data_IF_080403111438
#
_entry.id   IF_080403111438
#
_cell.length_a   1.000
_cell.length_b   1.000
_cell.length_c   1.000
_cell.angle_alpha   90.00
_cell.angle_beta   90.00
_cell.angle_gamma   90.00
#
_symmetry.space_group_name_H-M   'P 1'
#
loop_
_entity.id
_entity.type
_entity.pdbx_description
1 polymer ?
#
# COMPACT_ATOMS: atom_id res chain seq x y z
N UNK A 1 9.48 -3.99 -8.49
CA UNK A 1 8.95 -5.31 -8.57
C UNK A 1 7.40 -5.29 -8.82
N UNK A 2 7.04 -6.42 -9.82
CA UNK A 2 5.44 -6.09 -10.41
C UNK A 2 5.31 -8.15 -9.67
N UNK A 3 4.25 -7.66 -9.29
CA UNK A 3 3.11 -9.52 -8.64
C UNK A 3 2.13 -9.53 -9.82
N UNK A 4 2.34 -10.58 -10.28
CA UNK A 4 1.79 -11.31 -11.08
C UNK A 4 0.76 -12.46 -11.07
N UNK A 5 -0.41 -12.54 -10.29
CA UNK A 5 -0.98 -13.33 -9.80
C UNK A 5 0.09 -14.08 -8.32
N UNK A 6 0.65 -14.72 -8.19
CA UNK A 6 1.09 -15.59 -7.00
C UNK A 6 3.03 -15.34 -8.02
N UNK A 7 3.29 -14.60 -9.08
CA UNK A 7 4.14 -14.34 -8.95
C UNK A 7 5.34 -13.20 -8.42
N UNK A 8 6.42 -12.95 -8.49
CA UNK A 8 6.66 -11.98 -8.27
C UNK A 8 7.83 -11.89 -9.22
N UNK A 9 7.56 -10.89 -10.07
CA UNK A 9 8.65 -10.04 -11.23
C UNK A 9 9.56 -9.05 -11.12
N UNK A 10 11.09 -9.09 -11.13
CA UNK A 10 11.66 -7.77 -11.84
C UNK A 10 11.42 -7.16 -12.74
N UNK A 11 10.90 -6.05 -13.01
CA UNK A 11 10.93 -5.25 -13.88
C UNK A 11 12.76 -4.50 -13.98
N UNK A 12 12.86 -4.56 -14.87
CA UNK A 12 14.15 -3.51 -15.66
C UNK A 12 13.48 -2.30 -16.30
N UNK A 13 13.69 -1.36 -15.74
CA UNK A 13 13.33 -0.10 -16.29
C UNK A 13 13.99 0.97 -17.29
N UNK A 14 15.01 0.02 -17.97
CA UNK A 14 16.06 0.58 -18.84
C UNK A 14 15.09 -0.01 -20.23
N UNK A 15 15.10 -1.47 -20.03
CA UNK A 15 14.12 -2.06 -21.75
C UNK A 15 13.15 -2.83 -21.16
N UNK A 16 12.10 -2.96 -20.25
CA UNK A 16 10.70 -2.88 -19.83
C UNK A 16 11.16 -4.61 -19.37
N UNK A 17 12.37 -5.71 -19.23
CA UNK A 17 11.92 -6.54 -19.44
C UNK A 17 11.53 -7.25 -18.23
N UNK A 18 10.85 -8.24 -18.11
CA UNK A 18 10.50 -8.99 -16.99
C UNK A 18 11.05 -10.46 -16.54
N UNK A 19 11.77 -10.37 -15.30
CA UNK A 19 12.36 -11.28 -14.86
C UNK A 19 11.58 -12.23 -13.42
N UNK A 20 11.65 -13.37 -13.34
CA UNK A 20 11.45 -14.34 -12.46
C UNK A 20 12.43 -14.03 -11.07
N UNK A 21 11.57 -13.57 -9.81
CA UNK A 21 12.04 -13.15 -9.10
C UNK A 21 11.86 -14.50 -7.60
N UNK A 22 10.37 -14.27 -7.20
CA UNK A 22 9.89 -15.39 -6.41
C UNK A 22 8.41 -15.57 -6.76
N UNK A 23 7.93 -16.53 -5.66
CA UNK A 23 6.73 -16.96 -6.22
C UNK A 23 5.72 -17.30 -4.67
N UNK A 24 4.94 -16.61 -4.27
CA UNK A 24 4.28 -16.98 -3.16
C UNK A 24 3.05 -17.85 -3.31
N UNK A 25 3.28 -18.85 -1.90
CA UNK A 25 2.45 -19.91 -2.08
C UNK A 25 1.04 -19.62 -2.06
N UNK A 26 0.26 -19.63 -2.36
CA UNK A 26 -1.31 -18.77 -2.34
C UNK A 26 -2.45 -19.71 -2.93
N UNK A 27 -3.07 -20.16 -2.01
CA UNK A 27 -4.38 -21.37 -2.41
C UNK A 27 -5.30 -20.60 -3.42
N UNK A 28 -5.82 -21.39 -4.15
CA UNK A 28 -6.60 -20.94 -5.52
C UNK A 28 -7.54 -19.45 -4.68
N UNK A 29 -7.65 -18.73 -6.04
CA UNK A 29 -8.45 -17.93 -5.56
C UNK A 29 -7.64 -16.32 -4.66
N UNK A 30 -6.60 -16.63 -4.47
CA UNK A 30 -6.01 -15.63 -3.53
C UNK A 30 -5.40 -14.78 -4.35
N UNK A 31 -5.27 -13.27 -3.92
CA UNK A 31 -4.39 -12.46 -4.84
C UNK A 31 -3.71 -11.18 -3.28
N UNK A 32 -2.49 -11.19 -4.26
CA UNK A 32 -1.76 -10.24 -3.59
C UNK A 32 -2.00 -8.86 -3.68
N UNK A 33 -2.08 -8.32 -3.53
CA UNK A 33 -2.52 -6.88 -3.39
C UNK A 33 -1.20 -5.45 -3.18
N UNK A 34 -1.01 -5.03 -2.16
CA UNK A 34 -0.03 -4.19 -1.63
C UNK A 34 1.11 -4.24 -1.00
N UNK A 35 2.39 -3.59 -1.12
CA UNK A 35 3.00 -3.63 -0.31
C UNK A 35 4.35 -2.61 -0.56
N UNK A 36 5.49 -2.98 0.46
CA UNK A 36 6.74 -2.25 0.71
C UNK A 36 7.61 -2.83 0.77
N UNK A 37 8.86 -1.66 0.92
CA UNK A 37 10.31 -2.76 1.12
C UNK A 37 10.11 -2.38 2.46
N UNK A 38 11.10 -3.22 3.48
CA UNK A 38 11.97 -2.88 4.75
C UNK A 38 13.09 -2.47 4.11
N UNK A 39 14.15 -1.70 5.37
CA UNK A 39 15.51 -1.57 4.96
C UNK A 39 16.65 -2.46 5.22
N UNK A 40 16.25 -3.28 5.23
CA UNK A 40 16.90 -4.47 4.65
C UNK A 40 16.99 -5.23 3.20
N UNK A 41 15.91 -4.34 2.67
CA UNK A 41 15.59 -4.83 1.40
C UNK A 41 14.81 -5.76 0.70
N UNK A 42 13.93 -6.53 1.77
CA UNK A 42 13.10 -7.47 1.67
C UNK A 42 11.51 -7.07 1.79
N UNK A 43 10.79 -7.71 0.68
CA UNK A 43 9.45 -6.86 0.03
C UNK A 43 8.62 -7.97 1.07
N UNK A 44 7.61 -7.25 1.43
CA UNK A 44 6.50 -7.49 2.73
C UNK A 44 5.21 -6.87 1.80
N UNK A 45 4.37 -8.24 1.39
CA UNK A 45 3.26 -7.91 0.70
C UNK A 45 2.07 -8.49 1.86
N UNK A 46 0.75 -8.13 1.26
CA UNK A 46 -0.08 -8.48 1.95
C UNK A 46 -0.95 -9.36 0.43
N UNK A 47 -1.80 -10.54 1.30
CA UNK A 47 -2.54 -11.23 0.58
C UNK A 47 -3.81 -11.66 0.89
N UNK A 48 -4.84 -11.67 0.27
CA UNK A 48 -6.17 -10.92 0.06
C UNK A 48 -7.26 -12.47 -0.08
N UNK A 49 -7.56 -12.99 0.97
CA UNK A 49 -8.79 -14.16 0.50
C UNK A 49 -10.20 -13.68 -0.78
N UNK A 50 -10.45 -14.62 -1.22
CA UNK A 50 -11.39 -14.38 -2.03
C UNK A 50 -12.47 -13.59 -1.51
N UNK A 51 -12.75 -14.25 -0.52
CA UNK A 51 -14.24 -13.56 0.11
C UNK A 51 -13.70 -12.77 1.02
N UNK A 52 -12.66 -12.01 1.18
CA UNK A 52 -12.30 -11.08 2.08
C UNK A 52 -13.27 -11.02 3.42
N UNK A 53 -12.80 -12.25 3.60
CA UNK A 53 -13.04 -12.64 5.51
C UNK A 53 -12.51 -12.12 6.21
N UNK A 54 -12.62 -10.86 7.24
CA UNK A 54 -12.23 -10.99 8.36
C UNK A 54 -11.70 -11.92 9.06
N UNK A 55 -10.00 -11.62 9.11
CA UNK A 55 -9.14 -12.43 10.17
C UNK A 55 -8.45 -13.71 9.09
N UNK A 56 -8.65 -13.25 7.93
CA UNK A 56 -8.13 -14.48 7.15
C UNK A 56 -6.70 -13.50 6.18
N UNK A 57 -6.81 -12.44 6.13
CA UNK A 57 -5.48 -12.03 6.06
C UNK A 57 -4.20 -12.51 6.17
N UNK A 58 -2.84 -12.46 5.26
CA UNK A 58 -1.71 -12.94 5.23
C UNK A 58 -0.97 -11.86 4.58
N UNK A 59 0.15 -11.70 5.51
CA UNK A 59 1.53 -10.74 5.15
C UNK A 59 3.24 -11.71 4.79
N UNK A 60 3.35 -11.72 3.84
CA UNK A 60 4.03 -12.16 3.09
C UNK A 60 5.59 -11.54 3.09
N UNK A 61 6.47 -11.23 4.06
CA UNK A 61 7.88 -11.56 3.89
C UNK A 61 8.76 -11.97 2.96
N UNK A 62 9.10 -11.42 1.78
CA UNK A 62 9.91 -12.03 0.50
C UNK A 62 11.54 -11.69 0.69
N UNK A 63 12.42 -12.03 1.22
CA UNK A 63 13.58 -12.11 1.41
C UNK A 63 14.59 -11.50 -0.15
N UNK A 64 15.90 -10.89 -0.34
CA UNK A 64 16.69 -10.64 -1.23
C UNK A 64 16.80 -11.70 -2.56
N UNK A 65 16.77 -13.14 -1.94
CA UNK A 65 16.78 -14.20 -2.61
C UNK A 65 15.83 -14.97 -2.82
N UNK A 66 14.63 -14.23 -3.07
CA UNK A 66 12.98 -14.92 -3.21
C UNK A 66 12.71 -15.96 -2.13
N UNK A 67 13.48 -16.31 -0.84
CA UNK A 67 12.76 -16.79 0.29
C UNK A 67 11.70 -16.35 0.73
N UNK A 68 10.37 -16.65 1.02
CA UNK A 68 9.22 -16.15 1.33
C UNK A 68 8.76 -16.88 2.97
N UNK A 69 8.54 -15.77 3.62
CA UNK A 69 7.95 -16.14 4.96
C UNK A 69 6.50 -15.93 4.75
N UNK A 70 5.84 -16.48 5.72
CA UNK A 70 4.39 -16.16 5.71
C UNK A 70 3.96 -16.04 7.22
N UNK A 71 3.02 -14.57 7.57
CA UNK A 71 2.93 -14.54 8.75
C UNK A 71 0.76 -13.84 8.47
N UNK A 72 0.03 -14.23 9.70
CA UNK A 72 -1.06 -13.60 9.74
C UNK A 72 -1.17 -12.22 10.11
N UNK A 73 -1.91 -11.56 9.35
CA UNK A 73 -2.37 -10.23 9.65
C UNK A 73 -3.50 -9.78 9.96
N UNK A 74 -4.27 -10.40 9.54
CA UNK A 74 -5.96 -10.83 10.23
C UNK A 74 -6.46 -9.51 9.35
N UNK A 75 -6.07 -9.41 8.54
CA UNK A 75 -6.71 -8.38 7.93
C UNK A 75 -7.96 -8.77 7.27
N UNK A 76 -9.03 -8.65 6.43
CA UNK A 76 -10.22 -8.33 5.84
C UNK A 76 -9.75 -8.44 4.40
N UNK A 77 -9.26 -6.96 3.99
CA UNK A 77 -8.63 -6.53 2.95
C UNK A 77 -7.35 -6.01 3.30
N UNK A 78 -5.89 -6.63 2.57
CA UNK A 78 -5.08 -6.27 2.98
C UNK A 78 -4.42 -4.97 2.06
N UNK A 79 -4.33 -3.50 2.60
CA UNK A 79 -3.79 -2.45 1.57
C UNK A 79 -2.57 -1.62 1.76
N UNK A 80 -2.36 -0.54 1.61
CA UNK A 80 -1.37 0.49 1.66
C UNK A 80 -0.57 -0.25 3.06
N UNK A 81 0.59 -0.04 3.13
CA UNK A 81 1.76 -0.77 4.00
C UNK A 81 2.47 0.23 4.14
N UNK A 82 3.25 0.60 5.23
CA UNK A 82 4.77 1.61 5.34
C UNK A 82 5.44 1.13 6.59
N UNK A 83 6.42 1.06 6.87
CA UNK A 83 6.88 1.38 7.90
C UNK A 83 7.39 2.29 8.63
N UNK A 84 7.16 2.56 9.97
CA UNK A 84 7.01 3.63 10.89
C UNK A 84 8.95 3.20 11.23
N UNK A 85 9.36 3.02 11.61
CA UNK A 85 10.32 2.18 11.85
C UNK A 85 11.03 1.04 11.78
N UNK A 86 12.31 0.34 12.02
CA UNK A 86 12.81 -0.61 11.71
C UNK A 86 11.91 -2.09 11.96
N UNK A 87 11.28 -2.10 13.19
CA UNK A 87 10.28 -3.26 13.65
C UNK A 87 8.81 -2.47 13.67
N UNK A 88 8.43 -1.18 13.43
CA UNK A 88 6.99 -1.20 13.26
C UNK A 88 6.39 -0.98 11.40
N UNK A 89 5.37 -1.98 11.33
CA UNK A 89 4.72 -1.62 9.69
C UNK A 89 3.32 -1.61 10.31
N UNK A 90 2.90 -0.32 9.57
CA UNK A 90 1.60 0.28 9.26
C UNK A 90 0.68 -0.55 8.10
N UNK A 91 -0.29 -1.19 8.17
CA UNK A 91 -0.94 -1.35 7.06
C UNK A 91 -2.91 -1.33 7.33
N UNK A 92 -3.20 -0.64 5.83
CA UNK A 92 -3.92 -0.82 5.81
C UNK A 92 -5.38 -1.41 5.68
N UNK A 93 -6.86 -1.75 6.44
CA UNK A 93 -7.32 -2.79 6.00
C UNK A 93 -8.63 -2.13 5.27
N UNK A 94 -8.71 -2.00 3.96
CA UNK A 94 -10.13 -0.93 3.37
C UNK A 94 -11.52 -1.60 3.86
N UNK A 95 -11.79 -3.41 4.15
CA UNK A 95 -12.73 -3.68 4.96
C UNK A 95 -13.21 -3.01 6.48
N UNK A 96 -11.98 -3.40 7.51
CA UNK A 96 -12.22 -2.73 8.83
C UNK A 96 -11.65 -1.54 8.91
N UNK A 97 -11.47 -0.88 7.92
CA UNK A 97 -11.31 0.62 7.93
C UNK A 97 -11.01 1.17 8.92
N UNK A 98 -9.70 0.68 9.42
CA UNK A 98 -8.57 0.55 10.29
C UNK A 98 -7.21 0.79 9.30
N UNK A 99 -6.57 1.64 10.01
CA UNK A 99 -5.15 1.63 10.16
C UNK A 99 -4.08 0.90 11.59
N UNK A 100 -3.18 -0.18 10.91
CA UNK A 100 -3.31 -1.31 11.88
C UNK A 100 -1.66 -1.05 11.95
N UNK A 101 -1.23 -0.54 13.43
CA UNK A 101 0.48 -0.68 13.80
C UNK A 101 0.82 -2.41 14.29
N UNK A 102 1.70 -2.96 13.49
CA UNK A 102 2.14 -4.24 13.80
C UNK A 102 3.62 -4.42 14.33
N UNK A 103 3.76 -4.90 15.51
CA UNK A 103 5.20 -5.14 15.66
C UNK A 103 5.63 -6.17 15.06
N UNK A 104 7.19 -5.82 14.42
CA UNK A 104 7.33 -7.23 13.51
C UNK A 104 8.62 -7.51 13.95
N UNK A 105 9.03 -8.70 14.56
CA UNK A 105 9.76 -9.46 15.51
C UNK A 105 10.07 -11.24 14.38
N UNK A 106 11.40 -11.51 14.05
CA UNK A 106 12.00 -12.26 13.17
C UNK A 106 11.90 -13.36 13.22
N UNK A 107 11.63 -13.72 15.20
CA UNK A 107 11.06 -14.78 15.39
C UNK A 107 9.29 -14.71 16.43
N UNK A 108 8.96 -14.08 16.42
CA UNK A 108 7.93 -13.58 17.29
C UNK A 108 6.75 -13.62 16.12
N UNK A 109 7.17 -13.44 15.21
CA UNK A 109 6.39 -13.02 14.08
C UNK A 109 5.70 -11.54 13.79
N UNK A 110 4.89 -11.35 14.02
CA UNK A 110 3.63 -9.92 13.16
C UNK A 110 2.71 -9.93 14.60
N UNK A 111 2.64 -9.07 15.16
CA UNK A 111 1.84 -8.72 16.20
C UNK A 111 1.08 -7.55 16.31
N UNK A 112 -0.39 -7.51 16.76
CA UNK A 112 -0.62 -6.08 16.28
C UNK A 112 -0.30 -5.24 17.80
N UNK A 113 0.47 -3.55 17.55
CA UNK A 113 1.01 -3.06 18.48
C UNK A 113 -0.65 -1.75 19.05
N UNK A 114 -0.67 -1.59 17.67
CA UNK A 114 -2.10 -0.55 17.91
C UNK A 114 -2.82 -0.58 16.84
N UNK A 115 -4.22 -0.33 16.65
CA UNK A 115 -5.21 -0.03 15.84
C UNK A 115 -5.90 1.11 15.89
N UNK A 116 -6.37 2.15 14.80
CA UNK A 116 -7.00 3.11 14.84
C UNK A 116 -8.05 3.05 13.52
N UNK A 117 -9.10 3.19 14.48
CA UNK A 117 -10.45 3.27 13.49
C UNK A 117 -10.25 4.67 12.35
N UNK A 118 -10.49 4.56 11.43
CA UNK A 118 -10.25 6.33 10.82
C UNK A 118 -11.90 6.72 11.13
N UNK A 119 -11.78 8.19 10.96
CA UNK A 119 -12.83 8.73 11.47
C UNK A 119 -13.87 8.63 10.40
N UNK A 120 -15.35 8.76 10.93
CA UNK A 120 -16.57 8.83 9.44
C UNK A 120 -15.92 10.05 8.27
N UNK A 121 -15.72 9.30 7.30
CA UNK A 121 -15.87 10.23 5.78
C UNK A 121 -16.88 10.12 4.88
N UNK A 122 -16.80 11.20 3.84
CA UNK A 122 -17.73 11.14 2.80
C UNK A 122 -17.78 10.05 1.77
N UNK A 123 -18.65 9.27 1.36
CA UNK A 123 -19.17 8.49 0.46
C UNK A 123 -18.31 7.25 1.35
N UNK A 124 -17.74 6.47 0.71
CA UNK A 124 -17.08 4.81 0.91
C UNK A 124 -16.18 5.24 1.58
N UNK A 125 -15.14 5.85 0.83
CA UNK A 125 -13.87 6.40 1.89
C UNK A 125 -13.08 5.12 2.07
N UNK A 126 -12.78 4.22 1.69
CA UNK A 126 -12.06 2.84 2.14
C UNK A 126 -10.46 3.16 2.38
N UNK A 127 -10.13 2.99 3.58
CA UNK A 127 -8.34 3.26 2.96
C UNK A 127 -7.47 2.16 2.33
N UNK A 128 -6.64 3.19 1.22
CA UNK A 128 -6.33 1.92 0.23
C UNK A 128 -5.01 1.92 0.40
N UNK A 129 -3.97 2.80 -0.81
CA UNK A 129 -2.50 2.99 -0.64
C UNK A 129 -2.27 4.25 0.46
N UNK A 130 -1.16 3.93 0.92
CA UNK A 130 -0.58 4.65 1.85
C UNK A 130 1.03 4.88 2.01
N UNK A 131 1.39 6.69 2.25
CA UNK A 131 2.76 6.80 3.00
C UNK A 131 3.21 7.49 3.86
N UNK A 132 4.62 7.54 4.44
CA UNK A 132 4.48 8.20 5.78
C UNK A 132 5.32 9.37 5.39
N UNK A 133 5.61 10.50 5.93
CA UNK A 133 6.19 11.82 5.91
C UNK A 133 7.40 12.02 6.98
N UNK A 134 7.90 12.55 6.96
CA UNK A 134 9.54 12.73 8.18
C UNK A 134 8.37 13.14 8.96
N UNK A 135 7.42 13.74 9.22
CA UNK A 135 7.06 13.94 11.00
C UNK A 135 6.42 12.78 11.83
N UNK A 136 6.18 11.69 10.88
CA UNK A 136 5.44 10.54 11.27
C UNK A 136 3.83 10.49 10.47
N UNK A 137 3.34 11.84 10.00
CA UNK A 137 2.00 12.08 9.09
C UNK A 137 1.84 10.41 8.39
N UNK A 138 1.03 9.70 8.40
CA UNK A 138 0.50 8.67 7.28
C UNK A 138 -0.71 9.66 6.47
N UNK A 139 -0.35 9.29 4.88
CA UNK A 139 -1.12 9.86 3.79
C UNK A 139 -1.55 8.57 2.98
N UNK A 140 -3.16 8.81 3.60
CA UNK A 140 -3.65 7.53 3.25
C UNK A 140 -5.06 7.91 1.91
N UNK A 141 -4.53 7.06 0.73
CA UNK A 141 -5.84 7.00 -0.22
C UNK A 141 -7.21 6.56 0.19
N UNK A 142 -8.29 7.76 -0.10
CA UNK A 142 -9.54 7.07 0.75
C UNK A 142 -10.29 6.86 -0.53
N UNK A 143 -10.57 5.03 -1.35
CA UNK A 143 -11.25 5.04 -2.02
C UNK A 143 -12.42 5.30 -2.06
N UNK A 144 -13.10 5.91 -3.02
CA UNK A 144 -14.45 6.44 -3.31
C UNK A 144 -14.61 7.41 -2.45
N UNK A 145 -13.84 8.33 -2.25
CA UNK A 145 -14.03 9.90 -1.69
C UNK A 145 -13.57 10.65 -2.35
N UNK A 146 -12.61 10.44 -3.38
CA UNK A 146 -11.85 11.39 -4.39
C UNK A 146 -10.79 12.24 -3.21
N UNK A 147 -10.25 11.56 -2.35
CA UNK A 147 -9.17 12.33 -1.12
C UNK A 147 -8.46 11.56 -1.08
N UNK A 148 -6.84 12.23 -0.46
CA UNK A 148 -6.04 11.44 0.17
C UNK A 148 -5.95 12.47 1.55
N UNK A 149 -5.83 11.62 2.75
CA UNK A 149 -6.13 12.40 3.67
C UNK A 149 -4.53 12.21 4.57
N UNK A 150 -4.05 13.27 5.43
CA UNK A 150 -3.11 13.01 6.55
C UNK A 150 -3.51 12.67 7.87
N UNK A 151 -2.74 11.82 8.08
CA UNK A 151 -3.27 11.54 9.99
C UNK A 151 -2.05 11.55 10.82
N UNK A 152 -2.28 12.07 11.90
CA UNK A 152 -1.34 11.63 12.73
C UNK A 152 -2.04 11.30 14.16
N UNK A 153 -1.37 9.94 14.51
CA UNK A 153 -1.82 9.69 15.61
C UNK A 153 -3.14 9.36 15.54
N UNK A 154 -3.87 8.74 14.56
CA UNK A 154 -4.86 8.73 14.18
C UNK A 154 -5.98 9.82 14.17
N UNK A 155 -5.37 11.25 13.97
CA UNK A 155 -6.36 12.12 13.82
C UNK A 155 -5.68 12.87 12.27
N UNK A 156 -7.26 12.95 11.62
CA UNK A 156 -6.59 13.45 10.57
C UNK A 156 -6.71 15.35 10.57
N UNK A 157 -5.59 15.50 9.96
CA UNK A 157 -4.34 17.05 9.95
C UNK A 157 -4.80 17.66 8.59
N UNK A 158 -4.69 16.96 7.45
CA UNK A 158 -4.31 17.58 6.20
C UNK A 158 -5.46 16.68 5.08
N UNK A 159 -5.74 17.00 3.82
CA UNK A 159 -6.65 16.22 3.16
C UNK A 159 -5.89 17.06 1.96
N UNK A 160 -6.07 16.13 0.34
CA UNK A 160 -5.72 17.08 -0.79
C UNK A 160 -7.35 15.71 -1.82
N UNK A 161 -7.76 16.99 -2.05
CA UNK A 161 -9.15 16.49 -2.98
C UNK A 161 -8.52 16.59 -4.71
N UNK A 162 -8.91 15.68 -5.26
CA UNK A 162 -8.90 15.05 -6.52
C UNK A 162 -10.36 14.74 -7.43
N UNK A 163 -10.41 15.12 -8.50
CA UNK A 163 -11.81 14.98 -9.09
C UNK A 163 -12.63 13.86 -9.71
N UNK A 164 -11.82 12.43 -9.40
CA UNK A 164 -12.46 11.58 -9.25
C UNK A 164 -12.55 10.73 -7.98
N UNK A 165 -13.64 9.98 -7.67
CA UNK A 165 -13.40 8.92 -6.39
C UNK A 165 -12.66 7.92 -6.26
N UNK A 166 -12.38 7.39 -7.30
CA UNK A 166 -11.49 6.17 -7.49
C UNK A 166 -10.18 6.40 -7.10
N UNK A 167 -9.30 6.77 -5.34
CA UNK A 167 -8.42 7.30 -5.49
C UNK A 167 -7.62 5.78 -4.69
N UNK A 168 -6.68 5.95 -5.16
CA UNK A 168 -6.36 4.24 -4.74
C UNK A 168 -4.35 4.24 -4.15
N UNK A 169 -4.00 5.17 -4.22
CA UNK A 169 -2.57 5.24 -3.72
C UNK A 169 -2.19 6.54 -3.72
N UNK A 170 -1.29 6.85 -2.66
CA UNK A 170 -0.28 7.95 -2.30
C UNK A 170 1.21 7.61 -2.43
N UNK A 171 2.04 8.81 -2.89
CA UNK A 171 3.65 8.46 -2.93
C UNK A 171 3.93 10.18 -2.66
N UNK A 172 5.01 10.17 -1.54
CA UNK A 172 5.54 11.76 -1.43
C UNK A 172 6.82 11.33 -2.14
N UNK A 173 7.36 12.48 -3.02
CA UNK A 173 8.59 12.49 -3.85
C UNK A 173 9.06 13.82 -4.51
N UNK A 174 9.50 14.05 -5.43
CA UNK A 174 10.05 15.11 -6.12
C UNK A 174 11.56 15.60 -6.18
N UNK A 175 11.61 16.10 -6.25
CA UNK A 175 13.50 16.69 -5.68
C UNK A 175 13.65 17.33 -4.33
N UNK A 176 12.19 17.80 -3.60
CA UNK A 176 12.60 18.44 -2.34
C UNK A 176 11.66 17.12 -1.33
N UNK A 177 11.31 16.56 -2.05
CA UNK A 177 10.07 15.20 -1.35
C UNK A 177 8.85 15.57 -1.19
N UNK A 178 8.21 16.43 -1.58
CA UNK A 178 6.97 17.63 -1.23
C UNK A 178 5.89 17.17 -2.40
N UNK A 179 6.51 16.84 -3.44
CA UNK A 179 5.60 16.08 -4.30
C UNK A 179 4.72 14.74 -4.22
N UNK A 180 3.59 15.02 -4.04
CA UNK A 180 2.23 14.04 -3.53
C UNK A 180 1.76 13.48 -4.99
N UNK A 181 2.28 12.18 -5.43
CA UNK A 181 1.47 11.81 -6.20
C UNK A 181 0.81 10.72 -6.46
N UNK A 182 -0.53 10.69 -6.70
CA UNK A 182 -1.64 10.14 -6.56
C UNK A 182 -2.47 9.39 -7.54
N UNK A 183 -2.58 8.36 -7.49
CA UNK A 183 -3.03 7.49 -8.64
C UNK A 183 -4.91 7.08 -8.38
N UNK A 184 -5.44 6.85 -9.31
CA UNK A 184 -6.76 6.56 -9.93
C UNK A 184 -7.25 5.75 -10.20
N UNK A 185 -7.99 5.07 -10.20
CA UNK A 185 -8.88 3.67 -11.16
C UNK A 185 -10.10 4.02 -11.70
N UNK A 186 -10.36 3.09 -12.46
CA UNK A 186 -11.57 2.53 -13.37
C UNK A 186 -12.21 1.65 -13.22
N UNK A 187 -12.12 1.55 -11.71
CA UNK A 187 -12.76 -0.41 -11.11
C UNK A 187 -14.46 -0.30 -11.67
N UNK A 188 -14.86 -1.14 -11.96
CA UNK A 188 -16.04 -1.37 -12.45
C UNK A 188 -16.82 -0.24 -13.34
N UNK A 189 -16.16 0.26 -13.92
CA UNK A 189 -17.01 1.66 -14.62
C UNK A 189 -16.96 0.92 -15.91
N UNK A 190 -18.72 1.30 -16.43
CA UNK A 190 -18.74 0.98 -17.57
C UNK A 190 -18.68 2.22 -18.95
N UNK A 191 -18.77 1.75 -19.83
CA UNK A 191 -18.16 2.90 -21.12
C UNK A 191 -18.81 4.35 -20.71
N UNK A 192 -19.77 4.69 -20.13
CA UNK A 192 -20.85 5.53 -19.93
C UNK A 192 -20.50 6.57 -18.67
N UNK A 193 -19.76 5.62 -17.64
CA UNK A 193 -19.25 6.22 -16.41
C UNK A 193 -17.79 6.88 -16.70
N UNK A 194 -17.30 6.00 -17.84
CA UNK A 194 -16.16 6.55 -17.90
C UNK A 194 -16.10 7.50 -18.91
N UNK A 195 -16.89 7.70 -19.94
CA UNK A 195 -17.23 8.77 -20.83
C UNK A 195 -17.40 10.22 -19.90
N UNK A 196 -18.56 10.12 -18.33
CA UNK A 196 -18.32 11.23 -17.68
C UNK A 196 -17.44 11.29 -17.08
N UNK A 197 -16.78 10.68 -16.23
CA UNK A 197 -15.21 10.51 -15.67
C UNK A 197 -14.13 10.63 -15.93
N UNK A 198 -13.66 11.44 -16.94
CA UNK A 198 -12.46 11.53 -18.01
C UNK A 198 -11.36 11.20 -16.96
N UNK A 199 -11.26 11.84 -15.90
CA UNK A 199 -10.09 11.93 -15.23
C UNK A 199 -9.79 10.41 -14.00
N UNK A 200 -10.78 9.67 -14.16
CA UNK A 200 -10.79 8.04 -13.90
C UNK A 200 -9.44 7.59 -14.02
N UNK A 201 -8.59 6.96 -13.75
CA UNK A 201 -7.35 6.19 -13.80
C UNK A 201 -6.39 7.28 -14.27
N UNK A 202 -6.02 8.08 -14.18
CA UNK A 202 -5.05 9.27 -14.48
C UNK A 202 -4.53 9.29 -12.60
N UNK A 203 -2.82 9.93 -12.77
CA UNK A 203 -2.28 10.16 -11.67
C UNK A 203 -2.44 12.19 -11.66
N UNK A 204 -2.48 12.09 -10.49
CA UNK A 204 -2.36 13.51 -9.95
C UNK A 204 -1.04 13.72 -9.53
N UNK A 205 -0.76 15.46 -9.12
CA UNK A 205 -0.15 15.65 -8.54
C UNK A 205 -0.64 16.81 -7.54
N UNK A 206 0.43 16.69 -6.50
CA UNK A 206 -0.18 17.99 -5.33
C UNK A 206 1.08 18.26 -4.75
N UNK A 207 0.90 19.18 -4.06
CA UNK A 207 2.27 19.82 -2.98
C UNK A 207 1.75 19.46 -1.92
N UNK A 208 2.70 19.01 -1.08
CA UNK A 208 2.40 18.53 0.25
C UNK A 208 3.17 19.62 1.38
N UNK A 209 2.76 20.10 2.12
CA UNK A 209 2.90 20.96 3.09
C UNK A 209 4.68 20.08 3.96
N UNK A 210 4.39 18.74 4.00
CA UNK A 210 5.46 17.54 4.78
C UNK A 210 6.18 16.98 3.38
N UNK A 211 7.48 17.15 3.83
CA UNK A 211 7.95 15.48 2.58
C UNK A 211 8.28 14.58 2.75
N UNK A 212 8.58 13.45 2.32
CA UNK A 212 8.90 12.27 2.53
C UNK A 212 10.55 12.01 3.10
N UNK A 213 9.85 10.39 3.79
CA UNK A 213 11.34 10.29 4.38
C UNK A 213 12.09 9.93 3.30
N UNK A 214 13.46 10.30 3.56
CA UNK A 214 14.11 9.66 2.49
C UNK A 214 14.27 7.99 2.07
N UNK A 215 13.92 7.74 0.60
CA UNK A 215 14.24 6.07 0.89
C UNK A 215 15.47 6.04 0.95
N UNK A 216 16.30 4.62 1.23
CA UNK A 216 16.86 4.16 0.85
C UNK A 216 17.43 3.93 -0.32
N UNK A 217 18.48 3.94 -1.18
CA UNK A 217 18.95 3.54 -2.51
C UNK A 217 18.22 2.28 -2.43
N UNK A 218 17.62 1.14 -3.32
CA UNK A 218 17.15 -0.52 -3.33
C UNK A 218 18.35 -0.82 -3.59
N UNK A 219 18.85 -1.54 -2.59
CA UNK A 219 19.68 -2.18 -2.97
C UNK A 219 19.60 -3.63 -4.25
N UNK A 220 20.36 -3.72 -5.12
CA UNK A 220 20.30 -5.05 -6.28
C UNK A 220 19.35 -6.62 -5.81
N UNK A 221 18.28 -6.40 -6.10
CA UNK A 221 18.12 -8.10 -5.93
C UNK A 221 19.18 -9.15 -6.01
N UNK A 222 19.43 -9.89 -5.26
CA UNK A 222 20.28 -10.75 -5.94
C UNK A 222 19.52 -12.05 -6.94
N UNK A 223 20.56 -12.35 -8.09
CA UNK A 223 19.66 -13.13 -9.10
C UNK A 223 19.23 -14.23 -8.20
N UNK A 224 18.66 -15.20 -8.15
CA UNK A 224 18.61 -16.77 -7.69
C UNK A 224 19.18 -17.83 -8.89
#
# INVERSE_FOLDING_TARGET
VVARGADLLVLDPVDGTLRAWARIPLEPGWLLNDGTADDAGALWIGSVHPGRVPGSGLLHRVGRRGDVTTFRSGSALSNGMTWVDSAHLVLADSIARTLTEYRVGVRDGVQIAHAWELPPQPGTALPDGLCRDVEGGLWVALYGSGTVARFVGGRQVDVVTVPTPQVTSAALGGPDGRDLLITTAQEGMDRDARASDREAGAVFAARATVSAVPVPAAAPLDPA
#
